data_IF_737401603491
#
_entry.id   IF_737401603491
#
_cell.length_a   1.000
_cell.length_b   1.000
_cell.length_c   1.000
_cell.angle_alpha   90.00
_cell.angle_beta   90.00
_cell.angle_gamma   90.00
#
_symmetry.space_group_name_H-M   'P 1'
#
loop_
_entity.id
_entity.type
_entity.pdbx_description
1 polymer ?
#
# COMPACT_ATOMS: atom_id res chain seq x y z
N UNK A 1 -23.05 1.17 -6.95
CA UNK A 1 -21.56 1.90 -7.27
C UNK A 1 -20.60 0.97 -7.28
N UNK A 2 -19.84 1.48 -7.86
CA UNK A 2 -18.50 0.17 -7.43
C UNK A 2 -17.93 1.36 -6.06
N UNK A 3 -17.56 -0.09 -5.12
CA UNK A 3 -16.29 0.15 -3.97
C UNK A 3 -14.95 0.17 -4.24
N UNK A 4 -14.17 1.16 -4.53
CA UNK A 4 -12.87 0.74 -4.87
C UNK A 4 -12.37 -0.07 -3.80
N UNK A 5 -12.23 0.04 -2.76
CA UNK A 5 -11.76 0.05 -1.10
C UNK A 5 -11.86 -1.70 -1.35
N UNK A 6 -13.44 -1.95 -1.35
CA UNK A 6 -13.09 -3.70 -1.09
C UNK A 6 -12.92 -4.25 -2.53
N UNK A 7 -12.85 -3.54 -4.15
CA UNK A 7 -12.59 -4.03 -5.40
C UNK A 7 -10.60 -4.47 -5.06
N UNK A 8 -10.12 -3.06 -4.35
CA UNK A 8 -8.87 -3.09 -4.29
C UNK A 8 -8.24 -4.68 -3.45
N UNK A 9 -9.58 -4.80 -1.87
CA UNK A 9 -8.82 -5.96 -1.47
C UNK A 9 -9.08 -7.29 -2.21
N UNK A 10 -10.53 -7.49 -2.54
CA UNK A 10 -10.59 -8.83 -3.65
C UNK A 10 -9.65 -8.83 -4.67
N UNK A 11 -9.05 -8.03 -5.36
CA UNK A 11 -7.88 -8.08 -6.04
C UNK A 11 -6.35 -8.65 -5.41
N UNK A 12 -6.17 -8.53 -4.00
CA UNK A 12 -5.80 -8.24 -3.42
C UNK A 12 -5.59 -10.26 -2.59
N UNK A 13 -6.67 -10.59 -2.06
CA UNK A 13 -6.47 -11.46 -1.62
C UNK A 13 -6.12 -13.34 -2.19
N UNK A 14 -6.34 -12.99 -3.84
CA UNK A 14 -5.61 -14.36 -4.30
C UNK A 14 -3.80 -14.19 -3.92
N UNK A 15 -3.61 -13.45 -3.47
CA UNK A 15 -1.66 -12.92 -3.23
C UNK A 15 -1.41 -13.28 -1.49
N UNK A 16 -2.46 -12.95 -0.94
CA UNK A 16 -2.20 -13.56 0.22
C UNK A 16 -1.92 -14.87 0.87
N UNK A 17 -1.39 -14.55 1.69
CA UNK A 17 -0.57 -16.38 2.22
C UNK A 17 -0.73 -16.49 3.40
N UNK A 18 -1.22 -17.30 4.15
CA UNK A 18 -0.85 -17.24 5.51
C UNK A 18 0.31 -17.84 6.08
N UNK A 19 1.00 -17.15 6.85
CA UNK A 19 2.20 -17.22 7.34
C UNK A 19 3.46 -16.00 6.73
N UNK A 20 2.59 -15.50 5.63
CA UNK A 20 3.37 -14.25 4.52
C UNK A 20 3.57 -13.40 4.85
N UNK A 21 4.18 -12.16 4.55
CA UNK A 21 4.28 -11.24 5.07
C UNK A 21 3.93 -10.20 4.03
N UNK A 22 3.51 -9.24 4.74
CA UNK A 22 2.25 -7.56 3.82
C UNK A 22 3.02 -6.72 4.45
N UNK A 23 3.06 -5.67 3.80
CA UNK A 23 3.12 -3.94 4.15
C UNK A 23 2.08 -3.01 3.85
N UNK A 24 2.14 -2.24 4.58
CA UNK A 24 1.19 -1.33 4.92
C UNK A 24 1.77 0.23 4.40
N UNK A 25 2.12 0.68 3.14
CA UNK A 25 3.01 1.44 2.78
C UNK A 25 2.62 3.10 3.90
N UNK A 26 1.36 2.73 3.66
CA UNK A 26 0.17 4.37 4.25
C UNK A 26 -0.42 3.86 5.19
N UNK A 27 0.14 3.41 6.44
CA UNK A 27 -1.16 2.77 7.35
C UNK A 27 -2.25 4.06 7.71
N UNK A 28 -2.02 5.14 8.18
CA UNK A 28 -2.96 5.90 8.23
C UNK A 28 -3.77 5.84 9.68
N UNK A 29 -5.05 5.53 9.92
CA UNK A 29 -6.00 5.23 10.52
C UNK A 29 -6.01 3.43 10.43
N UNK A 30 -5.10 2.59 10.20
CA UNK A 30 -4.87 1.26 10.56
C UNK A 30 -5.64 0.31 9.52
N UNK A 31 -6.62 0.80 8.93
CA UNK A 31 -7.63 -0.48 8.15
C UNK A 31 -7.02 -1.34 7.41
N UNK A 32 -5.99 -0.92 6.46
CA UNK A 32 -5.50 -1.62 5.81
C UNK A 32 -4.14 -2.70 7.15
N UNK A 33 -3.81 -2.24 7.62
CA UNK A 33 -3.00 -2.70 8.41
C UNK A 33 -3.49 -3.92 9.32
N UNK A 34 -5.04 -3.70 9.56
CA UNK A 34 -5.79 -4.65 10.36
C UNK A 34 -6.50 -5.61 9.44
N UNK A 35 -7.05 -5.43 8.25
CA UNK A 35 -7.01 -6.13 7.24
C UNK A 35 -6.07 -7.54 6.91
N UNK A 36 -4.33 -6.41 6.54
CA UNK A 36 -3.74 -7.50 6.52
C UNK A 36 -3.14 -8.69 7.64
N UNK A 37 -2.97 -7.74 8.99
CA UNK A 37 -3.05 -8.29 10.05
C UNK A 37 -3.88 -9.91 10.11
N UNK A 38 -5.06 -10.15 9.50
CA UNK A 38 -6.33 -10.62 9.53
C UNK A 38 -5.81 -11.80 8.50
N UNK A 39 -5.55 -11.84 7.51
CA UNK A 39 -5.44 -12.16 6.08
C UNK A 39 -4.33 -13.19 6.28
N UNK A 40 -3.18 -12.83 6.89
CA UNK A 40 -1.71 -13.26 6.82
C UNK A 40 -1.58 -14.42 8.18
N UNK A 41 -2.37 -13.92 8.63
CA UNK A 41 -2.85 -14.71 10.28
C UNK A 41 -1.53 -15.15 11.10
N UNK A 42 -1.84 -16.08 12.55
CA UNK A 42 -0.95 -15.69 13.76
C UNK A 42 0.32 -15.71 13.18
N UNK A 43 0.96 -16.36 12.22
CA UNK A 43 2.00 -17.03 11.92
C UNK A 43 2.76 -15.78 10.57
N UNK A 44 2.12 -15.20 10.54
CA UNK A 44 2.14 -14.16 9.23
C UNK A 44 3.17 -12.82 9.62
N UNK A 45 3.20 -11.82 9.00
CA UNK A 45 3.74 -10.78 9.48
C UNK A 45 3.34 -9.39 8.82
N UNK A 46 3.13 -8.32 9.92
CA UNK A 46 2.36 -7.13 8.95
C UNK A 46 3.76 -5.62 9.59
N UNK A 47 4.07 -5.40 8.65
CA UNK A 47 4.82 -3.88 8.58
C UNK A 47 4.00 -2.93 7.99
N UNK A 48 3.78 -1.85 8.28
CA UNK A 48 2.88 -0.59 8.40
C UNK A 48 3.53 0.45 8.61
N UNK A 49 3.71 2.21 7.65
CA UNK A 49 4.19 2.52 7.89
C UNK A 49 3.61 3.96 7.80
N UNK A 50 3.96 4.97 8.66
CA UNK A 50 3.41 5.96 8.47
C UNK A 50 4.33 7.48 9.01
N UNK A 51 4.79 8.65 8.46
CA UNK A 51 5.51 9.73 8.70
C UNK A 51 4.65 10.94 10.03
N UNK A 52 3.48 10.21 10.44
CA UNK A 52 2.49 10.97 11.50
C UNK A 52 2.92 10.77 12.77
N UNK A 53 3.31 10.60 13.72
CA UNK A 53 2.98 10.09 15.09
C UNK A 53 1.72 9.67 15.33
N UNK A 54 1.19 10.24 15.35
CA UNK A 54 -0.84 10.45 15.33
C UNK A 54 -1.47 9.50 14.53
N UNK A 55 -1.06 9.01 13.21
CA UNK A 55 -1.63 7.88 12.40
C UNK A 55 -1.06 6.60 12.92
N UNK A 56 0.52 6.60 13.39
CA UNK A 56 0.62 5.37 14.13
C UNK A 56 0.20 5.30 15.49
N UNK A 57 -0.08 6.45 16.53
CA UNK A 57 -0.78 6.89 17.63
C UNK A 57 -2.35 5.39 17.29
N UNK A 58 -2.84 6.33 16.73
CA UNK A 58 -4.22 5.57 16.03
C UNK A 58 -4.26 4.13 15.86
N UNK A 59 -3.89 4.30 14.83
CA UNK A 59 -3.37 2.71 14.20
C UNK A 59 -2.83 1.71 15.54
N UNK A 60 -2.10 2.13 16.57
CA UNK A 60 -1.94 1.32 17.88
C UNK A 60 -3.19 1.15 18.55
N UNK A 61 -4.05 2.06 18.42
CA UNK A 61 -4.97 1.92 19.57
C UNK A 61 -6.14 0.90 18.38
N UNK A 62 -6.21 0.95 17.27
CA UNK A 62 -7.37 -0.19 16.55
C UNK A 62 -6.69 -1.29 16.84
N UNK A 63 -5.00 -1.36 16.62
CA UNK A 63 -4.68 -2.93 16.73
C UNK A 63 -4.84 -3.26 17.64
N UNK A 64 -4.92 -2.99 19.08
CA UNK A 64 -4.65 -3.17 20.37
C UNK A 64 -5.94 -3.74 20.54
N UNK A 65 -7.16 -3.02 19.97
CA UNK A 65 -8.49 -3.18 20.18
C UNK A 65 -9.41 -4.74 19.77
N UNK A 66 -8.88 -4.32 17.83
CA UNK A 66 -9.67 -5.02 16.87
C UNK A 66 -8.26 -6.18 16.18
N UNK A 67 -7.04 -6.19 16.37
CA UNK A 67 -6.39 -7.37 15.79
C UNK A 67 -6.37 -8.56 16.40
N UNK A 68 -7.01 -9.85 15.90
CA UNK A 68 -6.75 -11.03 16.55
C UNK A 68 -5.27 -11.45 16.81
N UNK A 69 -4.33 -11.11 16.17
CA UNK A 69 -3.08 -11.15 16.69
C UNK A 69 -1.85 -10.38 17.07
N UNK A 70 -1.12 -10.37 17.19
CA UNK A 70 0.63 -9.69 17.53
C UNK A 70 1.17 -9.60 16.82
N UNK A 71 0.51 -9.47 15.13
CA UNK A 71 1.71 -10.00 14.26
C UNK A 71 2.10 -8.73 13.67
N UNK A 72 2.32 -7.77 14.00
CA UNK A 72 2.55 -6.58 13.08
C UNK A 72 3.47 -5.80 13.90
N UNK A 73 3.79 -4.84 12.78
CA UNK A 73 5.06 -3.87 13.91
C UNK A 73 4.83 -2.29 12.97
N UNK A 74 4.23 -1.40 13.67
CA UNK A 74 4.12 0.08 13.28
C UNK A 74 5.65 0.37 13.62
N UNK A 75 5.79 1.40 12.74
CA UNK A 75 6.83 2.37 12.07
C UNK A 75 6.57 3.49 11.43
N UNK A 76 7.17 4.58 12.83
CA UNK A 76 7.10 6.20 12.48
C UNK A 76 8.32 6.39 11.63
N UNK A 77 8.11 6.34 10.01
CA UNK A 77 9.29 6.20 9.33
C UNK A 77 8.89 6.96 7.97
N UNK A 78 9.36 7.05 7.05
CA UNK A 78 9.02 7.59 5.44
C UNK A 78 8.76 5.76 4.61
N UNK A 79 8.03 5.22 4.07
CA UNK A 79 8.14 4.35 3.52
C UNK A 79 9.28 4.20 2.53
N UNK A 80 9.71 5.16 2.22
CA UNK A 80 11.16 4.70 1.22
C UNK A 80 11.77 3.95 2.06
N UNK A 81 12.35 4.12 3.50
CA UNK A 81 13.00 3.50 3.72
C UNK A 81 12.86 2.03 4.41
N UNK A 82 11.60 1.30 3.72
CA UNK A 82 11.28 0.42 4.20
C UNK A 82 12.14 -1.00 4.35
N UNK A 83 12.95 -1.07 3.30
CA UNK A 83 13.94 -2.16 2.77
C UNK A 83 14.91 -1.68 3.77
N UNK A 84 14.83 -0.93 5.14
CA UNK A 84 16.16 -1.33 6.03
C UNK A 84 14.95 -1.47 7.23
N UNK A 85 13.55 -2.16 7.38
CA UNK A 85 13.08 -2.87 8.10
C UNK A 85 12.39 -4.31 7.65
N UNK A 86 11.99 -4.18 6.66
CA UNK A 86 11.64 -5.86 5.91
C UNK A 86 12.78 -6.32 5.08
N UNK A 87 12.57 -7.21 6.13
CA UNK A 87 14.04 -7.96 4.89
C UNK A 87 13.85 -9.56 4.76
N UNK A 88 12.59 -9.88 4.99
CA UNK A 88 11.92 -10.85 3.98
C UNK A 88 11.11 -10.88 2.42
N UNK A 89 11.14 -11.43 1.60
CA UNK A 89 9.62 -11.03 0.46
C UNK A 89 8.74 -11.06 0.77
N UNK A 90 7.98 -9.80 0.86
CA UNK A 90 6.61 -9.52 0.58
C UNK A 90 5.53 -10.56 -0.48
N UNK A 91 4.29 -10.81 -0.12
CA UNK A 91 3.38 -10.96 -0.62
C UNK A 91 2.70 -10.10 -1.17
N UNK A 92 1.99 -9.43 -0.43
CA UNK A 92 1.30 -7.90 -0.71
C UNK A 92 1.69 -6.70 -0.23
N UNK A 93 1.90 -5.83 -0.93
CA UNK A 93 2.11 -4.21 -0.50
C UNK A 93 1.22 -3.30 -0.75
N UNK A 94 0.16 -2.83 -0.19
CA UNK A 94 -0.57 -1.66 0.02
C UNK A 94 -0.04 -0.22 0.14
N UNK A 95 -0.18 1.24 -0.64
CA UNK A 95 -0.02 2.11 -1.07
C UNK A 95 -1.53 2.62 -1.15
N UNK A 96 -1.61 3.77 -0.28
CA UNK A 96 -3.21 4.70 -0.14
C UNK A 96 -2.56 6.26 -0.26
N UNK A 97 -2.35 6.58 -1.41
CA UNK A 97 -1.05 7.50 -1.49
C UNK A 97 -2.20 9.46 -1.07
N UNK A 98 -1.58 9.77 -0.72
CA UNK A 98 -2.46 11.36 -0.35
C UNK A 98 -2.23 11.54 1.32
N UNK A 99 -3.52 12.11 1.87
CA UNK A 99 -3.44 12.65 3.37
C UNK A 99 -4.11 11.75 4.02
N UNK A 100 -3.65 11.97 5.92
CA UNK A 100 -4.22 11.44 6.55
C UNK A 100 -6.01 12.14 6.77
N UNK A 101 -6.85 10.78 6.27
CA UNK A 101 -8.50 11.09 6.58
C UNK A 101 -8.17 11.76 8.05
N UNK A 102 -9.02 12.69 8.41
CA UNK A 102 -9.13 13.54 9.79
C UNK A 102 -8.15 13.96 9.92
N UNK A 103 -7.22 13.80 9.41
CA UNK A 103 -5.89 14.67 9.59
C UNK A 103 -5.30 16.14 8.85
N UNK A 104 -4.04 17.03 8.96
CA UNK A 104 -3.50 17.81 8.41
C UNK A 104 -3.67 17.58 6.79
N UNK A 105 -4.54 18.08 6.13
CA UNK A 105 -4.43 17.89 4.84
C UNK A 105 -3.34 18.69 3.98
N UNK A 106 -2.54 19.01 4.59
CA UNK A 106 -1.00 19.97 4.28
C UNK A 106 -0.37 19.08 4.34
N UNK A 107 0.01 17.68 4.70
CA UNK A 107 0.73 16.93 4.94
C UNK A 107 0.09 15.54 4.07
N UNK A 108 0.62 15.51 2.68
CA UNK A 108 0.66 14.21 2.02
C UNK A 108 1.63 13.43 1.54
N UNK A 109 1.70 12.67 1.15
CA UNK A 109 2.44 11.67 0.23
C UNK A 109 2.99 12.75 -0.78
N UNK A 110 4.55 12.68 -0.76
CA UNK A 110 5.39 13.69 -1.69
C UNK A 110 5.84 11.91 -2.92
N UNK A 111 5.85 12.65 -4.42
CA UNK A 111 6.29 12.11 -5.60
C UNK A 111 8.32 11.70 -5.02
N UNK A 112 8.84 12.37 -4.36
CA UNK A 112 10.08 12.54 -4.33
C UNK A 112 10.61 11.31 -2.96
N UNK A 113 9.78 10.80 -2.45
CA UNK A 113 9.54 9.46 -1.66
C UNK A 113 8.49 8.37 -2.10
N UNK A 114 7.53 8.76 -2.50
CA UNK A 114 6.65 7.52 -3.38
C UNK A 114 7.30 6.70 -4.30
N UNK A 115 7.67 7.65 -4.87
CA UNK A 115 8.91 6.89 -6.47
C UNK A 115 9.64 6.01 -5.59
N UNK A 116 10.63 5.96 -4.82
CA UNK A 116 11.40 5.47 -4.52
C UNK A 116 10.94 4.33 -3.51
N UNK A 117 10.10 4.76 -2.81
CA UNK A 117 9.19 3.62 -1.80
C UNK A 117 8.30 2.11 -2.98
N UNK A 118 8.15 3.06 -4.14
CA UNK A 118 6.98 2.23 -4.96
C UNK A 118 8.42 1.51 -5.76
N UNK A 119 8.96 1.54 -6.12
CA UNK A 119 10.46 1.03 -6.66
C UNK A 119 11.26 -0.12 -5.25
N UNK A 120 10.91 0.26 -4.57
CA UNK A 120 11.40 -0.59 -3.21
C UNK A 120 10.96 -1.64 -2.84
N UNK A 121 9.17 -1.26 -2.85
CA UNK A 121 8.59 -2.45 -2.74
C UNK A 121 8.39 -3.47 -3.65
N UNK A 122 8.74 -3.30 -5.16
CA UNK A 122 8.91 -3.89 -6.21
C UNK A 122 9.80 -4.92 -6.48
N UNK A 123 11.14 -4.93 -5.64
CA UNK A 123 12.12 -5.36 -5.38
C UNK A 123 11.78 -6.29 -4.14
N UNK A 124 10.66 -6.27 -3.10
CA UNK A 124 10.61 -6.78 -2.09
C UNK A 124 9.78 -7.85 -2.59
N UNK A 125 9.05 -7.52 -3.24
CA UNK A 125 7.67 -8.69 -3.58
C UNK A 125 8.32 -9.97 -3.98
N UNK A 126 7.63 -11.06 -3.15
CA UNK A 126 7.82 -12.18 -3.52
C UNK A 126 7.34 -12.93 -4.93
N UNK A 127 7.94 -13.61 -5.40
CA UNK A 127 7.21 -14.55 -6.55
C UNK A 127 5.91 -14.59 -6.40
N UNK A 128 5.08 -14.07 -7.53
CA UNK A 128 3.43 -14.25 -7.52
C UNK A 128 3.10 -13.51 -6.14
N UNK A 129 3.68 -12.24 -5.83
CA UNK A 129 3.42 -11.05 -4.66
C UNK A 129 2.81 -10.18 -5.74
N UNK A 130 1.88 -9.29 -4.78
CA UNK A 130 1.51 -8.29 -5.58
C UNK A 130 1.23 -6.67 -4.65
N UNK A 131 1.89 -5.40 -5.59
CA UNK A 131 1.26 -4.47 -5.01
C UNK A 131 0.03 -3.45 -5.50
N UNK A 132 -0.21 -2.87 -4.54
CA UNK A 132 -1.83 -2.23 -4.81
C UNK A 132 -0.74 -1.00 -4.68
N UNK A 133 -1.18 0.06 -5.60
CA UNK A 133 -0.99 1.62 -5.27
C UNK A 133 -2.10 2.43 -5.67
N UNK A 134 -3.24 3.09 -4.61
CA UNK A 134 -4.28 3.42 -4.98
C UNK A 134 -3.88 5.13 -5.40
N UNK A 135 -4.00 5.78 -6.26
CA UNK A 135 -3.70 7.53 -6.62
C UNK A 135 -5.30 7.91 -6.34
N UNK A 136 -4.44 9.42 -5.33
CA UNK A 136 -5.76 10.10 -5.38
C UNK A 136 -5.62 11.61 -5.91
N UNK A 137 -6.91 11.96 -7.38
CA UNK A 137 -6.15 12.47 -8.18
C UNK A 137 -6.46 14.30 -7.45
N UNK A 138 -7.03 14.08 -7.12
CA UNK A 138 -8.36 15.31 -6.28
C UNK A 138 -7.36 15.99 -6.19
N UNK A 139 -6.19 16.66 -5.84
CA UNK A 139 -4.83 17.71 -5.33
C UNK A 139 -3.50 17.23 -6.37
N UNK A 140 -3.46 18.55 -6.57
CA UNK A 140 -1.62 18.44 -7.78
C UNK A 140 -0.93 17.70 -7.22
N UNK A 141 -0.41 17.23 -5.97
CA UNK A 141 0.66 16.32 -5.41
C UNK A 141 0.16 14.76 -6.11
N UNK A 142 -1.04 14.43 -5.73
CA UNK A 142 -1.83 13.19 -6.60
C UNK A 142 -1.98 12.59 -7.61
N UNK A 143 -1.88 14.11 -8.83
CA UNK A 143 -2.10 13.92 -10.09
C UNK A 143 -0.22 13.48 -10.47
N UNK A 144 0.03 14.54 -9.85
CA UNK A 144 1.66 14.36 -10.11
C UNK A 144 2.08 13.02 -10.06
N UNK A 145 1.79 12.54 -8.98
CA UNK A 145 2.42 11.53 -8.42
C UNK A 145 1.56 10.21 -9.43
N UNK A 146 0.45 10.72 -10.15
CA UNK A 146 -0.23 9.13 -10.82
C UNK A 146 0.13 9.15 -12.10
N UNK A 147 0.89 10.47 -12.73
CA UNK A 147 1.49 10.67 -13.42
C UNK A 147 2.78 9.74 -13.63
N UNK A 148 4.02 9.81 -13.41
CA UNK A 148 4.85 9.73 -12.85
C UNK A 148 5.14 8.28 -12.53
N UNK A 149 3.70 7.40 -11.93
CA UNK A 149 3.46 6.26 -11.58
C UNK A 149 3.52 5.23 -12.64
N UNK A 150 2.30 6.19 -13.56
CA UNK A 150 2.07 5.53 -14.96
C UNK A 150 3.16 5.51 -15.59
N UNK A 151 4.17 6.21 -15.80
CA UNK A 151 5.70 6.57 -16.59
C UNK A 151 5.91 5.28 -16.17
N UNK A 152 6.47 4.90 -14.72
CA UNK A 152 7.53 3.97 -14.15
C UNK A 152 6.66 2.57 -14.46
N UNK A 153 5.21 2.48 -14.47
CA UNK A 153 4.84 0.77 -14.36
C UNK A 153 4.47 0.79 -15.69
N UNK A 154 4.45 1.81 -16.83
CA UNK A 154 4.53 1.75 -18.27
C UNK A 154 6.01 0.63 -19.09
N UNK A 155 6.93 1.47 -17.86
CA UNK A 155 8.44 1.00 -18.17
C UNK A 155 8.75 -0.52 -17.84
N UNK A 156 8.11 -0.93 -17.04
CA UNK A 156 8.10 -2.45 -16.50
C UNK A 156 8.07 -3.46 -17.16
N UNK A 157 9.65 -4.49 -17.21
CA UNK A 157 9.36 -5.15 -18.13
C UNK A 157 8.52 -6.24 -17.65
N UNK A 158 7.06 -6.61 -18.90
CA UNK A 158 6.10 -7.38 -18.62
C UNK A 158 6.54 -9.37 -18.90
N UNK A 159 7.58 -9.43 -19.13
CA UNK A 159 7.86 -10.69 -18.31
C UNK A 159 8.13 -11.36 -16.93
N UNK A 160 8.39 -10.15 -16.16
CA UNK A 160 8.87 -10.03 -15.04
C UNK A 160 7.42 -9.31 -13.93
N UNK A 161 6.63 -8.39 -14.41
CA UNK A 161 5.62 -7.72 -14.35
C UNK A 161 4.29 -8.04 -14.82
N UNK A 162 2.92 -7.92 -14.60
CA UNK A 162 1.87 -7.56 -14.66
C UNK A 162 1.01 -6.54 -14.68
N UNK A 163 0.78 -5.48 -15.10
CA UNK A 163 0.39 -4.13 -14.65
C UNK A 163 -1.15 -3.78 -15.13
N UNK A 164 -1.91 -3.88 -14.39
CA UNK A 164 -3.37 -3.00 -14.44
C UNK A 164 -3.85 -1.92 -13.77
N UNK A 165 -4.45 -1.49 -14.38
CA UNK A 165 -5.43 0.23 -13.70
C UNK A 165 -6.54 -0.33 -14.04
N UNK A 166 -7.48 0.02 -12.99
CA UNK A 166 -8.91 0.06 -12.42
C UNK A 166 -9.48 1.32 -12.19
N UNK A 167 -9.98 2.18 -13.21
CA UNK A 167 -10.06 3.58 -13.28
C UNK A 167 -11.58 3.82 -13.35
N UNK A 168 -12.39 4.68 -12.70
CA UNK A 168 -13.86 4.63 -13.13
C UNK A 168 -13.58 6.00 -14.46
N UNK A 169 -13.91 5.65 -15.52
CA UNK A 169 -13.98 6.34 -17.07
C UNK A 169 -14.40 7.91 -16.67
N UNK A 170 -15.73 7.60 -16.76
CA UNK A 170 -16.71 9.12 -16.70
C UNK A 170 -16.83 9.94 -14.99
N UNK A 171 -15.83 9.55 -14.26
CA UNK A 171 -15.33 10.32 -13.33
C UNK A 171 -13.87 10.68 -12.75
N UNK A 172 -13.10 11.70 -13.75
CA UNK A 172 -11.27 11.40 -14.05
C UNK A 172 -10.91 11.71 -12.59
N UNK A 173 -11.58 12.24 -11.64
CA UNK A 173 -10.64 13.19 -10.48
C UNK A 173 -11.21 12.20 -9.73
N UNK A 174 -12.00 10.91 -9.44
CA UNK A 174 -12.40 9.90 -8.44
C UNK A 174 -11.01 9.16 -8.54
N UNK A 175 -10.55 8.49 -6.93
CA UNK A 175 -9.47 7.35 -6.83
C UNK A 175 -9.44 6.17 -8.04
N UNK A 176 -7.98 6.17 -8.32
CA UNK A 176 -8.06 4.72 -8.99
C UNK A 176 -6.81 4.37 -8.62
N UNK A 177 -6.60 2.86 -8.72
CA UNK A 177 -5.27 2.23 -8.13
C UNK A 177 -4.77 0.97 -9.26
N UNK A 178 -3.29 1.01 -9.44
CA UNK A 178 -2.62 0.24 -10.38
C UNK A 178 -2.34 -1.20 -9.13
N UNK A 179 -2.57 -1.99 -10.16
CA UNK A 179 -1.91 -3.47 -9.26
C UNK A 179 -0.72 -3.92 -10.22
N UNK A 180 -0.14 -4.15 -9.62
CA UNK A 180 0.94 -4.97 -9.94
C UNK A 180 1.85 -6.32 -9.32
N UNK A 181 1.56 -6.99 -10.42
CA UNK A 181 2.03 -8.50 -10.05
C UNK A 181 2.76 -8.94 -10.16
N UNK A 182 3.73 -9.74 -9.81
CA UNK A 182 5.33 -10.28 -9.95
C UNK A 182 4.94 -11.44 -10.58
N UNK A 183 5.74 -12.02 -11.74
CA UNK A 183 4.94 -12.90 -12.21
C UNK A 183 6.00 -14.31 -11.98
N UNK A 184 7.54 -13.88 -11.68
CA UNK A 184 8.27 -15.11 -11.13
C UNK A 184 9.65 -14.28 -10.58
#
# INVERSE_FOLDING_TARGET
MLNLRQTEKEFLLPHLMRGGVAVDFTMGNGNDTLWLSEQVGQTGRVYAFDIQPEAVARTAERMKAEAPFENYTLICDSHHRAADYVKAPICVGIFNLGFLPGGDKGITTLRETTLPAVQTALTLLAPKGALLVAVYPGHEEGRLEGELLQELFSSLPQKQYSVACLRIVNAPDCPFFYLIEKNK
#
